data_IF_599996930766
#
_entry.id   IF_599996930766
#
_cell.length_a   1.000
_cell.length_b   1.000
_cell.length_c   1.000
_cell.angle_alpha   90.00
_cell.angle_beta   90.00
_cell.angle_gamma   90.00
#
_symmetry.space_group_name_H-M   'P 1'
#
loop_
_entity.id
_entity.type
_entity.pdbx_description
1 polymer ?
#
# COMPACT_ATOMS: atom_id res chain seq x y z
N UNK A 1 5.95 -4.53 -33.46
CA UNK A 1 7.12 -4.47 -33.04
C UNK A 1 7.42 -4.59 -31.91
N UNK A 2 7.47 -3.61 -31.46
CA UNK A 2 7.57 -3.44 -30.08
C UNK A 2 7.24 -4.00 -28.58
N UNK A 3 5.92 -4.45 -28.82
CA UNK A 3 5.16 -5.17 -28.11
C UNK A 3 5.52 -7.03 -27.81
N UNK A 4 6.00 -7.38 -28.98
CA UNK A 4 6.43 -8.57 -29.31
C UNK A 4 8.24 -8.69 -28.85
N UNK A 5 8.74 -7.72 -29.09
CA UNK A 5 9.92 -7.43 -28.52
C UNK A 5 9.86 -7.07 -26.73
N UNK A 6 9.13 -7.06 -25.90
CA UNK A 6 9.44 -6.64 -24.70
C UNK A 6 10.11 -5.60 -24.34
N UNK A 7 10.23 -4.25 -25.53
CA UNK A 7 10.24 -3.41 -25.04
C UNK A 7 9.37 -2.48 -24.40
N UNK A 8 7.97 -2.57 -24.30
CA UNK A 8 7.15 -1.70 -24.13
C UNK A 8 6.80 -2.25 -22.16
N UNK A 9 7.12 -1.30 -21.63
CA UNK A 9 6.96 -1.55 -20.04
C UNK A 9 5.12 -1.17 -19.99
N UNK A 10 4.38 -2.36 -18.99
CA UNK A 10 3.11 -2.28 -19.21
C UNK A 10 2.87 -0.53 -18.27
N UNK A 11 1.56 -0.12 -19.38
CA UNK A 11 1.27 1.02 -18.32
C UNK A 11 0.00 0.52 -17.14
N UNK A 12 0.89 1.25 -16.27
CA UNK A 12 0.07 0.82 -14.62
C UNK A 12 -0.63 2.18 -14.33
N UNK A 13 -1.81 2.02 -13.91
CA UNK A 13 -3.21 2.95 -13.39
C UNK A 13 -2.50 3.07 -12.09
N UNK A 14 -2.45 4.41 -11.59
CA UNK A 14 -1.68 4.95 -10.52
C UNK A 14 -2.09 6.65 -10.67
N UNK A 15 -2.43 6.96 -9.36
CA UNK A 15 -3.31 8.02 -8.53
C UNK A 15 -1.65 8.73 -8.69
N UNK A 16 -1.60 10.20 -8.71
CA UNK A 16 -0.68 11.04 -8.24
C UNK A 16 -0.25 10.48 -7.38
N UNK A 17 1.11 10.83 -6.97
CA UNK A 17 2.09 10.80 -5.73
C UNK A 17 1.83 11.92 -5.01
N UNK A 18 1.47 11.63 -3.55
CA UNK A 18 0.74 13.01 -2.94
C UNK A 18 1.60 13.85 -2.45
N UNK A 19 1.61 15.21 -3.02
CA UNK A 19 2.55 16.27 -2.51
C UNK A 19 3.36 16.47 -1.16
N UNK A 20 1.87 15.96 -0.29
CA UNK A 20 2.69 15.40 1.34
C UNK A 20 1.91 14.58 2.01
N UNK A 21 2.53 13.53 2.56
CA UNK A 21 2.34 12.26 3.20
C UNK A 21 2.58 11.73 4.37
N UNK A 22 2.45 13.32 5.24
CA UNK A 22 3.02 13.59 6.68
C UNK A 22 1.39 12.96 8.03
N UNK A 23 0.63 12.66 7.66
CA UNK A 23 -0.39 11.68 8.08
C UNK A 23 0.39 10.45 8.97
N UNK A 24 -0.28 10.43 9.84
CA UNK A 24 -0.06 8.54 10.48
C UNK A 24 0.37 7.63 10.07
N UNK A 25 -1.42 7.48 8.79
CA UNK A 25 -1.01 6.12 8.30
C UNK A 25 -0.61 7.09 6.85
N UNK A 26 0.33 5.78 6.09
CA UNK A 26 0.93 6.74 4.80
C UNK A 26 -0.10 6.23 3.96
N UNK A 27 -0.15 7.23 2.51
CA UNK A 27 -0.91 6.85 1.81
C UNK A 27 0.21 6.17 0.35
N UNK A 28 -0.44 5.24 -0.49
CA UNK A 28 0.45 4.57 -1.32
C UNK A 28 -0.12 4.91 -2.11
N UNK A 29 0.47 4.55 -3.58
CA UNK A 29 -0.24 4.68 -5.22
C UNK A 29 1.02 4.19 -5.43
N UNK A 30 0.34 3.18 -7.01
CA UNK A 30 0.78 1.73 -7.56
C UNK A 30 2.02 2.81 -7.86
N UNK A 31 2.66 3.72 -7.96
CA UNK A 31 4.40 4.36 -8.69
C UNK A 31 4.96 4.69 -7.27
N UNK A 32 4.76 4.45 -6.14
CA UNK A 32 5.69 4.38 -5.15
C UNK A 32 5.11 3.39 -3.76
N UNK A 33 4.60 2.07 -4.27
CA UNK A 33 4.12 0.74 -3.33
C UNK A 33 5.13 0.24 -3.27
N UNK A 34 6.52 0.05 -4.55
CA UNK A 34 7.22 -0.32 -3.99
C UNK A 34 8.55 -0.18 -3.33
N UNK A 35 8.77 1.17 -3.36
CA UNK A 35 9.37 2.14 -2.61
C UNK A 35 9.34 1.88 -1.01
N UNK A 36 8.02 2.26 -0.67
CA UNK A 36 7.26 2.29 0.67
C UNK A 36 7.20 1.05 0.98
N UNK A 37 6.96 -0.08 0.53
CA UNK A 37 6.83 -1.54 1.04
C UNK A 37 7.69 -2.29 0.98
N UNK A 38 8.70 -2.76 0.22
CA UNK A 38 9.71 -3.34 -0.32
C UNK A 38 11.48 -2.80 0.00
N UNK A 39 11.12 -1.26 -0.34
CA UNK A 39 12.25 -0.80 -0.23
C UNK A 39 12.88 -0.12 0.60
N UNK A 40 11.60 0.37 1.51
CA UNK A 40 12.02 1.53 2.63
C UNK A 40 13.02 0.82 4.31
N UNK A 41 13.45 -0.40 4.06
CA UNK A 41 13.99 -1.37 4.96
C UNK A 41 12.93 -1.53 6.48
N UNK A 42 11.72 -1.39 6.11
CA UNK A 42 10.89 -1.46 7.63
C UNK A 42 9.92 -1.95 7.38
N UNK A 43 9.20 -2.56 8.84
CA UNK A 43 8.23 -3.39 8.55
C UNK A 43 6.99 -2.57 8.53
N UNK A 44 6.12 -3.24 6.93
CA UNK A 44 5.17 -2.41 6.62
C UNK A 44 3.94 -3.11 6.73
N UNK A 45 3.33 -2.72 7.65
CA UNK A 45 1.52 -2.76 7.35
C UNK A 45 1.18 -1.99 5.92
N UNK A 46 0.59 -2.92 5.09
CA UNK A 46 -0.53 -1.75 4.05
C UNK A 46 -2.00 -2.51 3.89
N UNK A 47 -2.87 -1.75 3.89
CA UNK A 47 -4.55 -2.12 3.59
C UNK A 47 -4.39 -1.32 2.22
N UNK A 48 -5.21 -2.70 1.88
CA UNK A 48 -5.75 -2.56 0.45
C UNK A 48 -6.96 -1.77 0.65
N UNK A 49 -7.33 -0.92 0.31
CA UNK A 49 -9.09 -0.58 0.49
C UNK A 49 -10.24 0.32 -1.04
N UNK A 50 -11.49 -0.17 -0.79
CA UNK A 50 -11.84 1.04 -1.48
C UNK A 50 -13.02 1.97 -0.94
N UNK A 51 -12.96 3.30 -1.54
CA UNK A 51 -13.72 4.13 -1.06
C UNK A 51 -15.31 4.20 -0.54
N UNK A 52 -15.86 3.05 -1.42
CA UNK A 52 -17.11 2.62 -0.79
C UNK A 52 -17.27 1.72 -0.19
N UNK A 53 -16.52 0.79 0.44
CA UNK A 53 -16.39 -0.56 1.08
C UNK A 53 -16.85 0.00 2.87
N UNK A 54 -17.66 -0.20 3.03
CA UNK A 54 -18.32 0.20 4.50
C UNK A 54 -17.34 -0.19 5.85
N UNK A 55 -16.75 -1.50 5.74
CA UNK A 55 -15.96 -2.40 6.71
C UNK A 55 -14.45 -1.45 6.27
N UNK A 56 -13.84 -1.42 5.37
CA UNK A 56 -12.99 -0.29 5.22
C UNK A 56 -13.22 0.80 6.20
N UNK A 57 -14.35 1.84 6.05
CA UNK A 57 -14.22 3.02 6.68
C UNK A 57 -14.56 2.79 8.40
N UNK A 58 -15.33 1.29 8.87
CA UNK A 58 -15.01 1.12 9.72
C UNK A 58 -13.17 0.80 10.48
N UNK A 59 -12.51 0.01 9.88
CA UNK A 59 -11.04 -0.34 10.22
C UNK A 59 -10.08 0.99 10.10
N UNK A 60 -9.93 1.90 8.94
CA UNK A 60 -9.72 3.50 9.16
C UNK A 60 -9.63 4.00 10.25
N UNK A 61 -10.24 4.27 11.63
CA UNK A 61 -10.15 5.06 12.93
C UNK A 61 -8.82 4.48 13.67
N UNK A 62 -9.45 2.78 13.68
CA UNK A 62 -8.53 1.70 14.07
C UNK A 62 -6.69 1.98 13.44
N UNK A 63 -6.80 2.04 12.00
CA UNK A 63 -5.59 2.22 11.77
C UNK A 63 -4.80 3.34 11.99
N UNK A 64 -5.41 4.07 12.09
CA UNK A 64 -5.00 6.03 12.47
C UNK A 64 -4.76 5.90 13.75
N UNK A 65 -5.47 5.22 14.72
CA UNK A 65 -4.77 5.30 16.48
C UNK A 65 -3.58 3.96 16.24
N UNK A 66 -3.97 2.92 15.88
CA UNK A 66 -2.37 2.27 15.65
C UNK A 66 -1.28 3.02 14.70
N UNK A 67 -1.75 3.90 13.84
CA UNK A 67 -0.75 4.48 13.51
C UNK A 67 0.27 5.53 14.32
N UNK A 68 -1.06 5.92 14.84
CA UNK A 68 -0.77 7.21 16.18
C UNK A 68 0.37 6.82 16.90
N UNK A 69 -0.26 5.58 17.99
CA UNK A 69 0.70 4.57 18.65
C UNK A 69 2.22 4.76 18.59
N UNK A 70 2.06 4.16 17.33
CA UNK A 70 3.67 3.60 16.58
C UNK A 70 4.51 4.72 15.95
N UNK A 71 4.05 5.60 16.45
CA UNK A 71 4.65 7.25 15.68
C UNK A 71 6.16 7.64 15.96
N UNK A 72 6.42 6.78 17.25
CA UNK A 72 7.78 7.16 17.82
C UNK A 72 8.17 5.72 17.28
N UNK A 73 7.89 4.57 16.67
CA UNK A 73 8.95 3.19 16.15
C UNK A 73 9.51 3.35 14.64
N UNK A 74 10.34 4.12 14.50
CA UNK A 74 10.92 4.58 13.55
C UNK A 74 11.31 2.81 11.91
N UNK A 75 10.67 2.02 12.91
CA UNK A 75 11.08 0.68 11.74
C UNK A 75 9.44 0.57 11.65
N UNK A 76 8.63 1.21 11.82
CA UNK A 76 7.06 0.95 11.32
C UNK A 76 6.12 1.49 10.20
N UNK A 77 5.77 1.43 9.74
CA UNK A 77 5.09 1.94 8.95
C UNK A 77 3.39 1.33 8.71
N UNK A 78 2.19 2.08 8.91
CA UNK A 78 1.69 1.45 8.80
C UNK A 78 0.67 2.43 7.22
N UNK A 79 0.29 1.77 6.59
CA UNK A 79 0.21 2.43 4.90
C UNK A 79 -1.44 2.10 4.48
N UNK A 80 -1.91 2.70 3.69
CA UNK A 80 -3.33 2.39 2.86
C UNK A 80 -2.98 2.96 1.35
N UNK A 81 -3.62 1.91 0.90
CA UNK A 81 -3.70 1.90 -0.54
C UNK A 81 -5.45 2.26 -1.54
N UNK A 82 -5.37 2.69 -2.08
CA UNK A 82 -7.01 2.91 -2.75
C UNK A 82 -6.72 1.80 -3.86
N UNK A 83 -6.93 0.62 -3.96
CA UNK A 83 -7.29 -0.27 -4.70
C UNK A 83 -7.94 -0.58 -6.13
N UNK A 84 -8.83 0.69 -5.95
CA UNK A 84 -9.76 1.03 -7.17
C UNK A 84 -9.18 1.46 -8.00
N UNK A 85 -8.49 3.24 -7.66
CA UNK A 85 -7.59 4.27 -8.08
C UNK A 85 -6.52 3.86 -8.71
N UNK A 86 -5.76 2.67 -8.25
CA UNK A 86 -4.63 2.18 -8.08
C UNK A 86 -3.81 0.80 -8.79
N UNK A 87 -3.22 0.55 -9.59
CA UNK A 87 -3.23 -1.00 -10.02
C UNK A 87 -1.84 -1.87 -9.03
N UNK A 88 -2.97 -2.70 -8.18
CA UNK A 88 -2.19 -3.65 -6.94
C UNK A 88 -1.06 -4.38 -7.75
N UNK A 89 0.11 -4.02 -7.14
CA UNK A 89 1.19 -5.18 -7.42
C UNK A 89 0.74 -6.88 -7.65
N UNK A 90 1.43 -6.97 -8.46
CA UNK A 90 1.59 -8.86 -8.89
C UNK A 90 1.69 -9.50 -7.86
N UNK A 91 2.25 -9.16 -6.48
CA UNK A 91 2.92 -9.32 -5.32
C UNK A 91 1.79 -9.50 -4.38
N UNK A 92 0.55 -8.92 -4.67
CA UNK A 92 -0.27 -8.50 -3.48
C UNK A 92 -1.70 -9.13 -3.84
N UNK A 93 -2.19 -10.00 -3.57
CA UNK A 93 -3.49 -10.92 -3.63
C UNK A 93 -4.30 -9.84 -3.28
N UNK A 94 -5.37 -9.56 -3.86
CA UNK A 94 -6.33 -8.00 -3.67
C UNK A 94 -7.09 -9.18 -4.29
N UNK A 95 -8.43 -9.65 -3.34
CA UNK A 95 -9.62 -10.49 -4.07
C UNK A 95 -10.77 -9.41 -3.41
N UNK A 96 -10.57 -8.52 -2.62
CA UNK A 96 -11.80 -8.28 -1.55
C UNK A 96 -11.50 -6.96 -0.65
N UNK A 97 -12.06 -6.61 -0.18
CA UNK A 97 -11.83 -4.96 0.64
C UNK A 97 -12.47 -5.09 2.31
N UNK A 98 -11.95 -4.70 3.12
CA UNK A 98 -10.31 -4.28 3.09
C UNK A 98 -9.34 -5.83 2.46
N UNK A 99 -7.97 -5.69 2.14
CA UNK A 99 -7.04 -6.95 2.26
C UNK A 99 -5.40 -5.97 3.22
N UNK A 100 -5.70 -6.77 4.15
CA UNK A 100 -4.07 -6.46 4.84
C UNK A 100 -3.05 -7.43 4.54
N UNK A 101 -1.91 -6.15 4.56
CA UNK A 101 -0.67 -7.50 4.41
C UNK A 101 0.07 -6.61 5.07
N UNK A 102 1.23 -7.54 6.24
CA UNK A 102 2.55 -7.08 6.80
C UNK A 102 3.71 -7.68 5.70
N UNK A 103 4.80 -7.15 5.85
CA UNK A 103 5.87 -7.10 5.03
C UNK A 103 6.78 -6.71 5.62
N UNK A 104 8.12 -7.32 5.91
CA UNK A 104 9.10 -7.33 6.91
C UNK A 104 10.45 -6.54 5.93
N UNK A 105 11.33 -5.73 6.75
CA UNK A 105 12.59 -5.85 6.04
C UNK A 105 13.21 -6.79 4.82
N UNK A 106 12.98 -7.89 5.46
CA UNK A 106 13.36 -9.02 4.89
C UNK A 106 12.69 -9.66 3.21
N UNK A 107 11.14 -8.85 2.81
CA UNK A 107 10.68 -8.79 1.81
C UNK A 107 9.68 -10.27 2.22
N UNK A 108 9.63 -10.46 3.29
CA UNK A 108 8.93 -11.82 3.65
C UNK A 108 7.53 -10.78 4.19
N UNK A 109 6.82 -11.38 3.72
CA UNK A 109 5.16 -11.26 3.50
C UNK A 109 3.72 -12.02 4.24
N UNK A 110 3.15 -11.67 4.81
CA UNK A 110 1.91 -12.26 5.64
C UNK A 110 0.91 -11.61 5.09
N UNK A 111 -0.17 -12.58 4.68
CA UNK A 111 -1.74 -11.87 4.39
C UNK A 111 -2.61 -11.92 5.51
N UNK A 112 -3.54 -11.14 6.18
CA UNK A 112 -4.47 -11.20 6.83
C UNK A 112 -5.89 -10.90 6.32
#
# INVERSE_FOLDING_TARGET
>A
KDYFDGKLTPFRKSEPIPEANNEPVKVVVADNVHDVVFKSGKNVLIEFYAPWCGHCKKLAPILDEAAATLQSEEDVVIAKMDATANDVPSEFDVQGYPTLYFVTPSGKKVSY
#
